data_IF_118905924902
#
_entry.id   IF_118905924902
#
_cell.length_a   1.000
_cell.length_b   1.000
_cell.length_c   1.000
_cell.angle_alpha   90.00
_cell.angle_beta   90.00
_cell.angle_gamma   90.00
#
_symmetry.space_group_name_H-M   'P 1'
#
loop_
_entity.id
_entity.type
_entity.pdbx_description
1 polymer ?
#
# COMPACT_ATOMS: atom_id res chain seq x y z
N UNK A 1 6.13 -4.64 -22.30
CA UNK A 1 5.45 -2.92 -22.66
C UNK A 1 6.99 -2.29 -22.70
N UNK A 2 7.21 -1.91 -24.12
CA UNK A 2 8.53 -0.74 -23.27
C UNK A 2 8.24 0.23 -22.24
N UNK A 3 9.50 0.81 -21.33
CA UNK A 3 9.10 1.64 -20.22
C UNK A 3 8.79 2.76 -20.48
N UNK A 4 8.95 3.63 -22.14
CA UNK A 4 8.22 4.74 -22.50
C UNK A 4 6.82 4.70 -22.17
N UNK A 5 6.15 3.29 -22.86
CA UNK A 5 4.76 3.27 -22.70
C UNK A 5 3.84 2.86 -21.92
N UNK A 6 5.01 2.64 -20.79
CA UNK A 6 3.79 2.10 -18.89
C UNK A 6 3.75 3.65 -18.60
N UNK A 7 5.14 4.72 -18.79
CA UNK A 7 4.90 6.05 -18.63
C UNK A 7 4.30 6.52 -18.91
N UNK A 8 4.04 6.94 -20.42
CA UNK A 8 2.55 7.74 -21.17
C UNK A 8 1.25 6.80 -20.33
N UNK A 9 1.70 5.36 -20.63
CA UNK A 9 0.00 4.45 -19.93
C UNK A 9 -0.45 5.45 -18.44
N UNK A 10 0.62 5.53 -17.71
CA UNK A 10 0.10 5.80 -16.35
C UNK A 10 0.15 7.48 -16.20
N UNK A 11 0.64 7.98 -17.39
CA UNK A 11 0.43 9.66 -16.55
C UNK A 11 -1.12 9.90 -17.07
N UNK A 12 -1.40 8.89 -18.38
CA UNK A 12 -2.71 8.96 -19.01
C UNK A 12 -3.94 8.69 -18.09
N UNK A 13 -3.86 7.36 -17.59
CA UNK A 13 -4.35 7.15 -16.47
C UNK A 13 -4.93 7.76 -15.17
N UNK A 14 -3.54 8.52 -14.59
CA UNK A 14 -3.94 9.09 -13.40
C UNK A 14 -4.03 10.46 -13.67
N UNK A 15 -4.00 11.20 -15.08
CA UNK A 15 -5.35 12.13 -15.51
C UNK A 15 -6.23 11.85 -15.66
N UNK A 16 -6.72 11.28 -16.23
CA UNK A 16 -8.16 10.97 -16.93
C UNK A 16 -9.04 10.53 -15.08
N UNK A 17 -7.69 9.60 -13.97
CA UNK A 17 -9.09 9.00 -13.15
C UNK A 17 -8.83 10.25 -11.98
N UNK A 18 -7.70 11.56 -12.10
CA UNK A 18 -7.52 12.08 -10.94
C UNK A 18 -7.76 13.86 -11.39
N UNK A 19 -7.35 13.83 -12.49
CA UNK A 19 -7.67 15.27 -12.32
C UNK A 19 -9.20 15.45 -13.69
N UNK A 20 -9.19 14.80 -14.68
CA UNK A 20 -10.57 14.87 -15.23
C UNK A 20 -12.09 14.14 -14.81
N UNK A 21 -11.48 13.26 -13.82
CA UNK A 21 -12.96 12.42 -13.07
C UNK A 21 -12.71 12.86 -11.62
N UNK A 22 -13.33 12.82 -10.79
CA UNK A 22 -13.97 12.50 -9.41
C UNK A 22 -13.14 11.36 -8.75
N UNK A 23 -11.74 10.72 -9.42
CA UNK A 23 -11.26 10.09 -7.96
C UNK A 23 -10.57 10.35 -7.13
N UNK A 24 -10.77 9.55 -6.73
CA UNK A 24 -9.69 9.26 -5.21
C UNK A 24 -8.33 8.48 -5.01
N UNK A 25 -7.25 8.70 -4.82
CA UNK A 25 -6.38 8.09 -4.51
C UNK A 25 -6.27 7.13 -3.20
N UNK A 26 -6.40 6.27 -3.00
CA UNK A 26 -6.34 5.24 -1.93
C UNK A 26 -5.07 4.18 -1.73
N UNK A 27 -4.44 4.39 -0.31
CA UNK A 27 -3.35 3.45 0.05
C UNK A 27 -3.48 2.89 1.04
N UNK A 28 -2.23 2.17 2.11
CA UNK A 28 -2.00 1.96 3.07
C UNK A 28 -0.77 2.43 3.18
N UNK A 29 -0.04 3.57 3.66
CA UNK A 29 0.81 4.54 3.75
C UNK A 29 1.22 5.23 1.87
N UNK A 30 0.15 6.00 1.58
CA UNK A 30 0.21 6.23 0.09
C UNK A 30 1.41 7.07 -0.01
N UNK A 31 1.92 7.77 0.80
CA UNK A 31 3.02 8.56 0.39
C UNK A 31 4.22 8.40 -0.36
N UNK A 32 4.68 6.89 -0.29
CA UNK A 32 5.51 5.95 -0.09
C UNK A 32 5.07 5.39 -1.74
N UNK A 33 4.07 5.53 -2.47
CA UNK A 33 3.45 4.94 -3.12
C UNK A 33 3.68 6.25 -4.49
N UNK A 34 3.56 7.41 -3.99
CA UNK A 34 3.33 8.48 -4.45
C UNK A 34 4.96 8.86 -4.77
N UNK A 35 5.87 8.57 -3.77
CA UNK A 35 7.26 9.01 -4.07
C UNK A 35 7.40 8.30 -4.78
N UNK A 36 7.68 6.98 -5.05
CA UNK A 36 8.22 6.16 -6.10
C UNK A 36 7.41 6.40 -7.59
N UNK A 37 5.97 7.06 -7.82
CA UNK A 37 5.44 7.15 -9.08
C UNK A 37 6.07 8.63 -9.67
N UNK A 38 6.64 9.06 -8.77
CA UNK A 38 7.24 10.27 -8.87
C UNK A 38 8.83 10.10 -9.44
N UNK A 39 9.53 9.49 -8.97
CA UNK A 39 10.90 8.64 -8.82
C UNK A 39 10.93 8.18 -10.63
N UNK A 40 9.91 7.80 -11.34
CA UNK A 40 9.82 6.69 -12.06
C UNK A 40 8.77 8.47 -13.14
N UNK A 41 8.99 9.01 -12.73
CA UNK A 41 8.44 10.60 -13.45
C UNK A 41 6.91 10.49 -13.69
N UNK A 42 6.00 10.06 -13.13
CA UNK A 42 4.58 9.77 -13.31
C UNK A 42 4.25 10.84 -12.67
N UNK A 43 3.57 11.93 -13.09
CA UNK A 43 2.77 13.25 -12.59
C UNK A 43 1.62 12.94 -12.07
N UNK A 44 1.57 13.35 -10.38
CA UNK A 44 0.42 12.81 -9.66
C UNK A 44 0.13 14.29 -9.12
N UNK A 45 -1.04 14.80 -8.99
CA UNK A 45 -0.96 15.99 -8.35
C UNK A 45 -1.59 16.15 -7.22
N UNK A 46 -0.72 16.98 -6.10
CA UNK A 46 -0.59 17.29 -4.59
C UNK A 46 -1.71 17.09 -4.54
N UNK A 47 -2.75 18.13 -4.91
CA UNK A 47 -4.36 17.98 -4.30
C UNK A 47 -4.98 16.86 -4.64
N UNK A 48 -4.83 15.79 -5.28
CA UNK A 48 -5.56 14.57 -5.80
C UNK A 48 -6.12 14.08 -4.34
N UNK A 49 -7.34 13.83 -4.05
CA UNK A 49 -7.80 13.46 -2.97
C UNK A 49 -7.19 12.25 -2.60
N UNK A 50 -7.59 11.90 -1.12
CA UNK A 50 -6.82 10.57 -1.18
C UNK A 50 -6.98 10.23 0.42
N UNK A 51 -7.18 8.89 0.60
CA UNK A 51 -7.33 8.16 2.08
C UNK A 51 -6.50 6.95 1.48
N UNK A 52 -5.57 7.49 2.97
CA UNK A 52 -4.89 6.86 3.32
C UNK A 52 -4.96 5.95 4.76
N UNK A 53 -5.45 4.37 4.69
CA UNK A 53 -5.91 3.56 5.62
C UNK A 53 -4.92 2.86 6.79
N UNK A 54 -3.51 3.65 6.37
CA UNK A 54 -3.06 3.18 7.19
C UNK A 54 -2.97 4.59 8.59
N UNK A 55 -3.18 5.81 7.91
CA UNK A 55 -3.43 7.15 8.96
C UNK A 55 -4.97 6.56 9.67
N UNK A 56 -5.99 6.22 8.70
CA UNK A 56 -7.31 6.15 9.74
C UNK A 56 -7.06 5.05 10.82
N UNK A 57 -6.39 3.97 10.62
CA UNK A 57 -6.27 2.62 11.67
C UNK A 57 -5.24 3.57 12.53
N UNK A 58 -4.34 4.03 12.54
CA UNK A 58 -3.95 5.12 13.65
C UNK A 58 -4.51 5.97 13.95
N UNK A 59 -5.42 6.14 13.60
CA UNK A 59 -6.45 7.28 14.76
C UNK A 59 -6.88 6.78 16.45
N UNK A 60 -7.34 5.60 15.72
CA UNK A 60 -7.93 4.73 16.84
C UNK A 60 -7.91 4.05 17.41
N UNK A 61 -5.83 3.42 16.61
CA UNK A 61 -5.67 1.87 17.44
C UNK A 61 -4.40 2.31 16.99
N UNK A 62 -3.31 1.85 18.31
CA UNK A 62 -2.01 2.31 18.88
C UNK A 62 -0.90 1.05 17.69
N UNK A 63 -1.18 0.11 17.40
CA UNK A 63 -0.23 -0.93 17.32
C UNK A 63 -0.68 -2.10 16.06
N UNK A 64 -0.62 -1.28 15.08
CA UNK A 64 -0.64 -2.21 13.65
C UNK A 64 -0.86 -0.98 12.53
N UNK A 65 0.82 -0.83 12.08
CA UNK A 65 1.10 -0.22 11.28
C UNK A 65 0.98 -1.14 9.59
N UNK A 66 0.74 -1.96 9.77
CA UNK A 66 0.31 -2.82 8.44
C UNK A 66 -0.81 -3.68 8.18
N UNK A 67 -0.40 -3.91 6.34
CA UNK A 67 -1.78 -3.91 6.52
C UNK A 67 -2.95 -5.42 6.97
N UNK A 68 -2.09 -6.22 7.14
CA UNK A 68 -2.90 -7.97 7.37
C UNK A 68 -2.97 -7.24 8.94
N UNK A 69 -2.61 -6.52 9.91
CA UNK A 69 -3.21 -6.35 11.35
C UNK A 69 -4.72 -5.60 10.93
N UNK A 70 -4.47 -4.42 10.10
CA UNK A 70 -5.63 -3.91 9.97
C UNK A 70 -6.64 -4.56 9.23
N UNK A 71 -6.41 -5.60 8.17
CA UNK A 71 -7.65 -6.51 8.11
C UNK A 71 -7.90 -7.43 8.89
N UNK A 72 -7.13 -8.20 9.67
CA UNK A 72 -7.67 -8.97 10.93
C UNK A 72 -8.31 -7.91 12.08
N UNK A 73 -7.83 -7.19 11.73
CA UNK A 73 -9.05 -6.24 13.33
C UNK A 73 -10.92 -5.94 12.61
N UNK A 74 -10.46 -5.50 11.16
CA UNK A 74 -11.88 -4.92 10.64
C UNK A 74 -12.31 -6.91 9.97
N UNK A 75 -11.79 -7.76 10.29
CA UNK A 75 -12.19 -9.04 10.38
C UNK A 75 -12.86 -9.72 8.47
N UNK A 76 -11.84 -8.83 7.93
CA UNK A 76 -11.58 -8.94 6.74
C UNK A 76 -10.81 -10.39 6.34
N UNK A 77 -11.67 -11.30 5.57
CA UNK A 77 -10.68 -12.16 5.13
C UNK A 77 -9.37 -12.02 4.10
N UNK A 78 -8.53 -12.64 4.22
CA UNK A 78 -7.37 -12.21 3.25
C UNK A 78 -6.72 -13.75 3.21
N UNK A 79 -5.83 -13.55 1.82
CA UNK A 79 -4.86 -14.68 1.74
C UNK A 79 -3.89 -13.74 0.39
N UNK A 80 -2.68 -14.44 0.26
CA UNK A 80 -1.61 -13.94 -0.81
C UNK A 80 -1.46 -12.55 -0.44
N UNK A 81 -1.22 -11.55 0.56
CA UNK A 81 -0.86 -10.72 0.80
C UNK A 81 0.96 -10.65 -0.40
N UNK A 82 1.26 -9.48 0.00
CA UNK A 82 2.62 -9.14 -1.13
C UNK A 82 2.79 -9.32 -2.51
N UNK A 83 1.74 -9.57 -2.71
CA UNK A 83 1.47 -8.80 -4.05
C UNK A 83 0.68 -8.04 -4.34
N UNK A 84 0.75 -6.85 -5.27
CA UNK A 84 0.92 -5.30 -5.31
C UNK A 84 -0.59 -5.46 -5.70
N UNK A 85 -1.40 -6.15 -6.70
CA UNK A 85 -2.98 -6.26 -7.15
C UNK A 85 -3.24 -6.69 -5.41
N UNK A 86 -3.37 -7.43 -5.04
CA UNK A 86 -4.28 -8.73 -3.67
C UNK A 86 -3.74 -7.06 -2.89
N UNK A 87 -2.80 -6.45 -2.83
CA UNK A 87 -2.68 -5.42 -1.19
C UNK A 87 -3.34 -4.19 -2.14
N UNK A 88 -3.40 -3.90 -3.41
CA UNK A 88 -4.70 -2.75 -3.81
C UNK A 88 -5.77 -3.55 -3.38
N UNK A 89 -6.32 -4.33 -3.92
CA UNK A 89 -7.40 -4.71 -3.62
C UNK A 89 -8.08 -4.68 -2.38
N UNK A 90 -6.99 -4.94 -0.89
CA UNK A 90 -7.65 -5.40 0.41
C UNK A 90 -7.26 -4.11 1.01
N UNK A 91 -6.59 -3.46 0.59
CA UNK A 91 -6.58 -1.84 0.32
C UNK A 91 -7.72 -1.03 0.33
N UNK A 92 -8.48 -1.13 -0.99
CA UNK A 92 -9.97 -0.92 -1.07
C UNK A 92 -10.69 -1.36 -0.20
N UNK A 93 -11.06 -2.59 -0.11
CA UNK A 93 -11.68 -3.36 0.67
C UNK A 93 -11.88 -2.79 2.56
N UNK A 94 -10.39 -2.46 2.60
CA UNK A 94 -10.29 -1.71 4.18
C UNK A 94 -10.85 -0.15 3.52
N UNK A 95 -10.02 0.24 3.04
CA UNK A 95 -10.89 1.47 3.17
C UNK A 95 -12.57 1.86 3.15
N UNK A 96 -13.00 0.75 2.46
CA UNK A 96 -14.58 1.27 2.35
C UNK A 96 -15.05 0.73 3.74
N UNK A 97 -14.24 0.13 4.57
CA UNK A 97 -14.88 -1.00 5.92
C UNK A 97 -14.69 0.57 6.67
N UNK A 98 -13.42 1.17 6.81
CA UNK A 98 -13.55 2.61 7.41
C UNK A 98 -14.48 3.33 7.36
N UNK A 99 -14.77 4.23 6.00
CA UNK A 99 -15.98 5.13 5.31
C UNK A 99 -17.47 4.29 6.11
N UNK A 100 -18.09 2.87 6.39
CA UNK A 100 -18.95 2.16 7.06
C UNK A 100 -19.59 2.96 8.48
N UNK A 101 -20.39 3.86 8.02
CA UNK A 101 -20.75 4.01 9.70
C UNK A 101 -20.92 2.57 10.48
N UNK A 102 -21.22 2.00 10.05
CA UNK A 102 -22.01 0.60 11.12
C UNK A 102 -20.89 0.15 11.37
N UNK A 103 -19.47 0.11 10.80
CA UNK A 103 -18.74 -0.73 11.12
C UNK A 103 -17.76 0.19 12.17
N UNK A 104 -17.63 1.41 12.13
CA UNK A 104 -17.12 2.44 12.76
C UNK A 104 -17.93 2.08 14.05
N UNK A 105 -18.81 2.53 14.28
CA UNK A 105 -19.48 2.23 15.67
C UNK A 105 -19.10 1.28 16.29
N UNK A 106 -19.41 -0.18 15.25
CA UNK A 106 -19.63 -1.37 16.24
C UNK A 106 -17.79 -1.64 16.96
N UNK A 107 -16.89 -1.12 15.85
CA UNK A 107 -15.55 -1.19 16.53
C UNK A 107 -15.06 0.31 16.94
N UNK A 108 -15.77 0.71 17.47
CA UNK A 108 -15.34 2.07 18.01
C UNK A 108 -14.13 2.90 17.46
N UNK A 109 -14.06 3.14 16.05
CA UNK A 109 -13.08 3.82 15.11
C UNK A 109 -13.06 4.89 15.49
N UNK A 110 -14.23 5.75 16.01
CA UNK A 110 -14.17 7.11 16.68
C UNK A 110 -13.50 7.63 17.50
N UNK A 111 -12.93 6.55 18.33
CA UNK A 111 -12.54 7.11 20.12
C UNK A 111 -10.86 6.47 19.23
N UNK A 112 -10.35 8.11 20.03
CA UNK A 112 -9.20 8.55 19.55
C UNK A 112 -8.59 8.15 20.99
N UNK A 113 -7.12 6.85 20.23
CA UNK A 113 -6.01 6.67 21.51
C UNK A 113 -5.20 7.61 21.39
N UNK A 114 -4.74 8.78 22.34
CA UNK A 114 -3.58 9.40 22.94
C UNK A 114 -2.31 8.22 22.97
N UNK A 115 -1.89 7.75 22.23
CA UNK A 115 -0.31 7.13 22.45
C UNK A 115 0.35 8.08 23.15
N UNK A 116 0.64 7.88 24.25
CA UNK A 116 1.87 8.63 25.31
C UNK A 116 3.06 7.97 24.31
N UNK A 117 3.27 9.42 24.09
CA UNK A 117 4.75 9.63 23.13
C UNK A 117 5.82 8.80 23.74
N UNK A 118 6.50 7.56 23.09
CA UNK A 118 7.34 7.06 23.71
C UNK A 118 8.57 7.80 24.33
N UNK A 119 8.91 7.63 24.79
CA UNK A 119 9.95 8.64 25.94
C UNK A 119 11.21 8.37 25.07
N UNK A 120 12.10 9.29 24.72
CA UNK A 120 13.50 9.02 24.49
C UNK A 120 14.34 7.95 24.89
N UNK A 121 13.58 7.51 25.96
CA UNK A 121 14.62 6.50 26.38
C UNK A 121 13.89 4.96 26.16
N UNK A 122 12.68 4.29 25.85
CA UNK A 122 12.08 4.04 25.12
C UNK A 122 12.53 3.50 23.66
N UNK A 123 12.73 4.81 23.20
CA UNK A 123 13.18 4.80 22.05
C UNK A 123 14.74 3.86 21.71
N UNK A 124 15.33 4.24 22.77
CA UNK A 124 16.54 3.63 22.54
C UNK A 124 17.23 2.48 23.02
N UNK A 125 16.53 1.98 23.43
CA UNK A 125 15.76 0.40 24.07
C UNK A 125 15.77 -0.66 22.66
N UNK A 126 14.82 0.15 21.64
CA UNK A 126 14.41 -0.42 20.37
C UNK A 126 15.37 -0.61 19.47
N UNK A 127 16.48 0.18 19.36
CA UNK A 127 17.30 0.83 18.09
C UNK A 127 18.87 -0.03 19.13
N UNK A 128 18.96 -1.03 20.03
CA UNK A 128 20.03 -1.50 20.51
C UNK A 128 19.28 -3.03 19.78
N UNK A 129 18.30 -3.39 19.19
CA UNK A 129 17.65 -4.49 18.77
C UNK A 129 17.77 -4.49 17.33
N UNK A 130 17.82 -3.28 16.66
CA UNK A 130 17.85 -3.31 14.86
C UNK A 130 18.73 -2.43 14.45
N UNK A 131 20.08 -2.79 14.91
CA UNK A 131 21.31 -2.27 14.35
C UNK A 131 21.63 -2.86 12.96
N UNK A 132 21.58 -2.36 11.68
CA UNK A 132 22.50 -2.16 10.70
C UNK A 132 21.42 -1.90 9.54
N UNK A 133 21.73 -0.58 8.85
CA UNK A 133 23.24 -0.03 8.64
C UNK A 133 22.42 0.95 7.96
N UNK A 134 23.45 2.39 8.13
CA UNK A 134 22.94 4.24 7.69
C UNK A 134 23.95 4.30 7.13
N UNK A 135 23.63 4.41 5.58
CA UNK A 135 24.28 4.98 4.81
C UNK A 135 23.83 6.49 4.08
N UNK A 136 24.86 7.04 3.25
CA UNK A 136 24.31 8.43 3.35
C UNK A 136 23.59 8.47 1.91
N UNK A 137 23.21 9.69 1.88
CA UNK A 137 22.20 10.18 0.58
C UNK A 137 23.18 10.78 -0.38
N UNK A 138 23.55 10.16 -1.27
CA UNK A 138 24.14 10.91 -2.41
C UNK A 138 22.81 11.01 -3.75
N UNK A 139 22.84 11.55 -4.16
CA UNK A 139 21.87 11.74 -5.35
C UNK A 139 21.46 10.10 -6.16
N UNK A 140 20.35 9.77 -5.91
CA UNK A 140 20.03 8.10 -6.16
C UNK A 140 19.44 7.98 -7.42
N UNK A 141 20.25 7.27 -8.37
CA UNK A 141 19.79 6.49 -9.70
C UNK A 141 18.56 6.26 -9.56
N UNK A 142 17.64 6.97 -10.64
CA UNK A 142 16.91 5.99 -10.87
C UNK A 142 16.49 4.54 -11.02
N UNK A 143 17.79 4.40 -11.78
CA UNK A 143 17.65 2.62 -12.05
C UNK A 143 18.05 1.69 -11.00
N UNK A 144 19.24 2.36 -10.60
CA UNK A 144 19.55 1.38 -9.21
C UNK A 144 18.21 1.33 -7.89
N UNK A 145 17.40 2.36 -7.93
CA UNK A 145 16.02 2.48 -6.72
C UNK A 145 15.14 1.27 -7.57
N UNK A 146 15.11 1.39 -8.66
CA UNK A 146 14.20 0.35 -9.52
C UNK A 146 14.60 -1.58 -9.18
N UNK A 147 16.28 -1.25 -9.31
CA UNK A 147 16.65 -2.44 -9.26
C UNK A 147 16.79 -3.14 -7.63
N UNK A 148 16.92 -2.17 -6.62
CA UNK A 148 16.90 -2.46 -5.47
C UNK A 148 15.01 -2.88 -4.71
N UNK A 149 14.45 -1.99 -5.36
CA UNK A 149 12.63 -2.79 -5.45
C UNK A 149 12.55 -3.64 -6.03
N UNK A 150 13.24 -4.28 -6.89
CA UNK A 150 12.87 -5.57 -7.30
C UNK A 150 13.52 -6.69 -6.61
N UNK A 151 14.83 -6.26 -6.22
CA UNK A 151 15.76 -7.29 -5.10
C UNK A 151 15.13 -7.19 -3.89
N UNK A 152 14.14 -6.39 -2.98
CA UNK A 152 13.73 -6.45 -2.21
C UNK A 152 12.46 -7.49 -1.63
N UNK A 153 11.74 -7.15 -3.19
CA UNK A 153 10.70 -7.25 -3.51
C UNK A 153 10.84 -9.07 -3.98
N UNK A 154 10.81 -10.45 -3.50
CA UNK A 154 11.26 -11.82 -4.42
C UNK A 154 9.89 -12.19 -4.96
N UNK A 155 10.04 -11.59 -6.31
CA UNK A 155 8.86 -12.10 -7.29
C UNK A 155 9.02 -13.28 -8.10
N UNK A 156 10.09 -14.08 -7.23
CA UNK A 156 10.45 -15.51 -7.82
C UNK A 156 9.80 -16.39 -7.30
N UNK A 157 9.31 -16.31 -6.41
CA UNK A 157 8.62 -17.20 -5.20
C UNK A 157 7.12 -17.43 -5.44
N UNK A 158 6.46 -16.82 -6.83
CA UNK A 158 4.90 -17.14 -6.84
C UNK A 158 4.69 -18.09 -7.70
N UNK A 159 3.69 -19.69 -6.90
CA UNK A 159 3.11 -20.46 -7.02
C UNK A 159 3.05 -20.27 -8.30
N UNK A 160 3.58 -20.89 -10.05
CA UNK A 160 3.08 -20.99 -11.48
C UNK A 160 1.57 -21.57 -10.87
N UNK A 161 0.56 -20.73 -11.53
CA UNK A 161 -0.67 -21.11 -11.69
C UNK A 161 -1.07 -22.18 -12.45
N UNK A 162 -0.87 -23.59 -12.23
CA UNK A 162 -1.38 -24.98 -13.03
C UNK A 162 -2.21 -24.69 -13.95
N UNK A 163 -1.55 -24.90 -15.13
CA UNK A 163 -2.47 -25.01 -16.44
C UNK A 163 -3.57 -25.23 -16.67
N UNK A 164 -4.61 -24.41 -16.86
CA UNK A 164 -6.03 -25.06 -16.97
C UNK A 164 -5.62 -26.27 -17.96
N UNK A 165 -6.26 -27.29 -17.53
CA UNK A 165 -6.85 -28.54 -18.30
C UNK A 165 -7.89 -28.07 -19.30
N UNK A 166 -7.26 -27.78 -20.34
CA UNK A 166 -8.09 -28.09 -21.63
C UNK A 166 -9.35 -28.96 -21.03
N UNK A 167 -10.67 -28.68 -20.74
CA UNK A 167 -12.01 -29.16 -20.27
C UNK A 167 -13.04 -29.00 -21.08
N UNK A 168 -13.07 -29.62 -22.46
CA UNK A 168 -13.68 -29.01 -23.49
C UNK A 168 -15.66 -29.37 -22.85
N UNK A 169 -16.15 -28.66 -22.79
CA UNK A 169 -17.34 -28.23 -22.37
C UNK A 169 -18.04 -29.12 -23.49
N UNK A 170 -18.99 -30.26 -23.51
CA UNK A 170 -19.65 -30.91 -24.63
C UNK A 170 -21.46 -30.44 -24.17
N UNK A 171 -21.48 -29.14 -24.93
CA UNK A 171 -23.36 -28.71 -24.91
C UNK A 171 -23.64 -30.16 -25.09
N UNK A 172 -24.60 -30.24 -24.35
CA UNK A 172 -26.16 -30.78 -24.44
C UNK A 172 -27.02 -29.49 -24.66
#
# INVERSE_FOLDING_TARGET
MPLKNVKEFLNRLFHDYLKAKPGVLIGHGIEGDIKWLQLVNVEIDQNAPRVDTLKLHNISRSNAGNLLAALKMMNIPQAYLHNAGNDAYYTLLLALSYCDPLVRKKLELDIFKTNPKKSPADKRRIKTKSSTTTEKKEALDPEALFMEFKHSHNYSDQPQLPSLISTRIKRF
#
